data_IF_985158624473
#
_entry.id   IF_985158624473
#
_cell.length_a   1.000
_cell.length_b   1.000
_cell.length_c   1.000
_cell.angle_alpha   90.00
_cell.angle_beta   90.00
_cell.angle_gamma   90.00
#
_symmetry.space_group_name_H-M   'P 1'
#
loop_
_entity.id
_entity.type
_entity.pdbx_description
1 polymer ?
#
# COMPACT_ATOMS: atom_id res chain seq x y z
N UNK A 1 -8.16 -12.57 6.14
CA UNK A 1 -6.99 -12.96 5.84
C UNK A 1 -6.22 -12.64 4.37
N UNK A 2 -5.17 -12.40 3.81
CA UNK A 2 -5.15 -11.67 2.54
C UNK A 2 -5.66 -12.80 1.41
N UNK A 3 -5.95 -11.33 0.57
CA UNK A 3 -6.33 -12.42 -0.70
C UNK A 3 -5.41 -11.88 -2.21
N UNK A 4 -5.18 -12.39 -2.94
CA UNK A 4 -4.69 -12.91 -4.17
C UNK A 4 -5.19 -11.97 -5.22
N UNK A 5 -4.49 -11.02 -5.68
CA UNK A 5 -4.88 -10.17 -7.16
C UNK A 5 -3.88 -10.13 -8.28
N UNK A 6 -4.67 -10.68 -9.58
CA UNK A 6 -4.28 -10.91 -10.42
C UNK A 6 -4.37 -9.63 -11.12
N UNK A 7 -3.92 -9.03 -11.96
CA UNK A 7 -3.65 -8.03 -13.36
C UNK A 7 -3.09 -8.94 -14.26
N UNK A 8 -4.22 -8.10 -15.13
CA UNK A 8 -3.73 -8.94 -16.87
C UNK A 8 -3.93 -7.93 -17.89
N UNK A 9 -2.80 -8.07 -18.70
CA UNK A 9 -2.76 -7.06 -20.25
C UNK A 9 -3.75 -5.53 -19.41
N UNK A 10 -2.92 -4.60 -18.05
CA UNK A 10 -3.37 -3.30 -18.24
C UNK A 10 -2.86 -2.40 -18.36
N UNK A 11 -3.70 -1.50 -19.08
CA UNK A 11 -3.22 -0.94 -19.65
C UNK A 11 -3.88 0.42 -19.12
N UNK A 12 -2.95 1.53 -18.42
CA UNK A 12 -3.29 2.89 -17.63
C UNK A 12 -3.49 4.04 -18.46
N UNK A 13 -4.43 4.77 -18.59
CA UNK A 13 -3.90 6.62 -19.75
C UNK A 13 -4.72 7.48 -18.50
N UNK A 14 -3.90 8.31 -18.73
CA UNK A 14 -4.66 10.05 -18.30
C UNK A 14 -5.28 10.59 -19.78
N UNK A 15 -6.18 11.04 -20.11
CA UNK A 15 -6.84 11.38 -21.24
C UNK A 15 -6.24 10.90 -22.09
N UNK A 16 -5.74 10.98 -23.62
CA UNK A 16 -5.10 10.15 -24.62
C UNK A 16 -3.79 9.62 -23.99
N UNK A 17 -2.97 9.95 -23.03
CA UNK A 17 -1.67 9.09 -22.85
C UNK A 17 -1.57 8.05 -22.35
N UNK A 18 -0.72 7.17 -22.94
CA UNK A 18 -0.73 6.31 -22.39
C UNK A 18 0.62 6.11 -21.19
N UNK A 19 0.33 5.98 -19.55
CA UNK A 19 1.21 5.84 -19.24
C UNK A 19 1.68 4.50 -18.39
N UNK A 20 0.83 3.86 -18.82
CA UNK A 20 1.59 2.18 -18.40
C UNK A 20 1.15 1.20 -19.12
N UNK A 21 1.73 -0.05 -19.98
CA UNK A 21 1.32 -0.40 -21.00
C UNK A 21 1.70 -1.73 -20.52
N UNK A 22 0.72 -2.86 -20.92
CA UNK A 22 0.63 -4.46 -21.13
C UNK A 22 1.15 -5.27 -19.56
N UNK A 23 0.55 -4.22 -18.56
CA UNK A 23 0.97 -4.61 -17.11
C UNK A 23 0.35 -6.14 -16.87
N UNK A 24 1.23 -7.17 -16.53
CA UNK A 24 0.15 -8.36 -16.24
C UNK A 24 1.21 -8.78 -14.66
N UNK A 25 0.92 -8.80 -13.64
CA UNK A 25 1.46 -8.83 -12.37
C UNK A 25 0.43 -9.92 -11.66
N UNK A 26 1.33 -11.04 -10.81
CA UNK A 26 0.36 -12.08 -9.89
C UNK A 26 0.79 -11.70 -8.51
N UNK A 27 0.15 -11.36 -7.62
CA UNK A 27 0.59 -10.77 -5.97
C UNK A 27 -0.28 -12.22 -5.20
N UNK A 28 0.83 -12.30 -4.84
CA UNK A 28 0.33 -13.74 -3.62
C UNK A 28 -0.60 -13.36 -2.61
N UNK A 29 -1.20 -13.82 -1.79
CA UNK A 29 -2.01 -13.75 -0.24
C UNK A 29 -1.23 -13.61 0.37
N UNK A 30 -1.03 -13.10 1.26
CA UNK A 30 0.04 -13.05 2.75
C UNK A 30 1.32 -12.89 2.16
N UNK A 31 1.61 -12.15 1.66
CA UNK A 31 3.29 -11.88 1.19
C UNK A 31 3.65 -10.43 0.71
N UNK A 32 4.64 -9.65 1.38
CA UNK A 32 4.98 -8.47 0.51
C UNK A 32 5.58 -8.49 -0.98
N UNK A 33 4.69 -7.80 -1.73
CA UNK A 33 5.15 -7.29 -3.25
C UNK A 33 5.66 -6.10 -3.42
N UNK A 34 6.93 -5.79 -3.88
CA UNK A 34 7.10 -4.47 -4.14
C UNK A 34 7.50 -4.14 -5.27
N UNK A 35 6.74 -3.21 -5.59
CA UNK A 35 7.17 -2.41 -6.56
C UNK A 35 8.65 -1.65 -6.93
N UNK A 36 9.47 -1.22 -7.42
CA UNK A 36 10.56 -0.48 -7.74
C UNK A 36 10.82 -0.05 -8.88
N UNK A 37 11.88 0.78 -9.79
CA UNK A 37 11.70 1.63 -10.54
C UNK A 37 12.24 2.95 -10.17
N UNK A 38 12.73 3.75 -11.48
CA UNK A 38 12.96 5.47 -11.14
C UNK A 38 11.50 5.73 -10.58
N UNK A 39 11.65 7.34 -10.60
CA UNK A 39 10.58 8.52 -10.41
C UNK A 39 10.15 8.25 -11.49
N UNK A 40 8.22 8.32 -11.52
CA UNK A 40 8.28 8.43 -12.46
C UNK A 40 7.73 7.37 -13.70
N UNK A 41 8.14 6.10 -13.08
CA UNK A 41 8.01 5.31 -14.12
C UNK A 41 6.69 4.10 -14.41
N UNK A 42 5.57 5.26 -13.81
CA UNK A 42 4.25 4.48 -13.58
C UNK A 42 3.82 3.28 -12.19
N UNK A 43 4.81 2.95 -11.22
CA UNK A 43 4.87 2.02 -10.26
C UNK A 43 3.26 2.59 -8.98
N UNK A 44 3.32 4.14 -8.86
CA UNK A 44 1.90 4.46 -8.33
C UNK A 44 1.06 4.50 -8.73
N UNK A 45 1.35 4.77 -9.84
CA UNK A 45 -0.07 4.40 -11.43
C UNK A 45 -0.56 3.23 -11.33
N UNK A 46 0.02 1.97 -11.55
CA UNK A 46 -0.16 0.83 -10.95
C UNK A 46 -0.75 0.22 -9.48
N UNK A 47 0.18 1.16 -8.77
CA UNK A 47 -0.52 0.59 -7.41
C UNK A 47 -2.56 1.36 -6.95
N UNK A 48 -2.24 2.27 -7.72
CA UNK A 48 -3.69 3.38 -7.70
C UNK A 48 -5.15 2.38 -8.64
N UNK A 49 -4.54 1.77 -9.17
CA UNK A 49 -5.72 0.82 -10.04
C UNK A 49 -5.89 -0.06 -8.91
N UNK A 50 -5.19 -0.76 -8.39
CA UNK A 50 -5.34 -1.85 -7.29
C UNK A 50 -6.66 -1.63 -6.35
N UNK A 51 -6.66 -0.32 -6.22
CA UNK A 51 -7.67 0.19 -5.28
C UNK A 51 -8.77 1.18 -6.02
N UNK A 52 -8.58 1.48 -6.90
CA UNK A 52 -9.77 2.03 -8.37
C UNK A 52 -9.20 3.82 -7.55
N UNK A 53 -8.61 4.27 -7.06
CA UNK A 53 -7.86 5.45 -6.52
C UNK A 53 -7.51 6.69 -7.94
N UNK A 54 -7.03 5.78 -9.05
CA UNK A 54 -6.81 6.20 -10.19
C UNK A 54 -8.08 7.31 -11.00
N UNK A 55 -9.60 6.66 -10.82
CA UNK A 55 -11.00 6.96 -11.28
C UNK A 55 -11.21 9.01 -10.54
N UNK A 56 -10.23 9.30 -9.70
CA UNK A 56 -10.56 10.13 -8.90
C UNK A 56 -9.71 11.24 -10.09
N UNK A 57 -9.30 10.72 -10.15
CA UNK A 57 -8.61 11.67 -11.73
C UNK A 57 -9.17 12.06 -12.67
N UNK A 58 -9.38 12.80 -13.18
CA UNK A 58 -10.39 13.09 -14.39
C UNK A 58 -9.74 12.95 -15.80
N UNK A 59 -10.40 11.85 -16.71
CA UNK A 59 -9.88 11.08 -17.67
C UNK A 59 -9.02 10.07 -17.36
N UNK A 60 -8.58 9.55 -16.37
CA UNK A 60 -7.71 8.81 -16.24
C UNK A 60 -8.95 6.82 -16.24
N UNK A 61 -8.47 6.13 -17.07
CA UNK A 61 -9.23 5.18 -16.92
C UNK A 61 -8.59 4.13 -17.43
N UNK A 62 -8.71 3.03 -17.05
CA UNK A 62 -8.07 1.12 -17.46
C UNK A 62 -8.68 0.25 -18.43
N UNK A 63 -7.72 -0.15 -19.31
CA UNK A 63 -8.05 -1.00 -20.09
C UNK A 63 -7.68 -2.98 -19.45
N UNK A 64 -8.18 -3.40 -19.61
CA UNK A 64 -7.74 -5.01 -19.01
C UNK A 64 -8.05 -5.12 -17.84
N UNK A 65 -7.86 -6.46 -17.53
CA UNK A 65 -8.44 -6.46 -15.90
C UNK A 65 -7.54 -6.39 -14.76
N UNK A 66 -8.20 -5.86 -13.71
CA UNK A 66 -7.31 -6.57 -12.50
C UNK A 66 -8.67 -6.88 -11.16
N UNK A 67 -8.06 -8.38 -10.91
CA UNK A 67 -8.81 -9.44 -10.35
C UNK A 67 -8.51 -9.55 -8.77
N UNK A 68 -9.18 -9.12 -7.93
CA UNK A 68 -9.42 -9.80 -6.10
C UNK A 68 -10.07 -11.14 -6.00
N UNK A 69 -9.18 -11.97 -5.92
CA UNK A 69 -9.70 -13.69 -5.87
C UNK A 69 -10.75 -14.02 -6.95
N UNK A 70 -10.10 -13.48 -8.28
CA UNK A 70 -10.69 -13.92 -9.70
C UNK A 70 -12.04 -12.85 -9.81
N UNK A 71 -12.37 -12.36 -9.12
CA UNK A 71 -13.59 -11.17 -9.11
C UNK A 71 -12.97 -10.06 -9.67
N UNK A 72 -13.19 -9.10 -11.27
CA UNK A 72 -12.75 -8.19 -11.69
C UNK A 72 -13.81 -7.02 -10.97
N UNK A 73 -12.19 -5.97 -10.40
CA UNK A 73 -12.66 -4.89 -9.49
C UNK A 73 -13.26 -3.29 -10.50
N UNK A 74 -13.34 -3.85 -11.85
CA UNK A 74 -13.58 -2.71 -13.05
C UNK A 74 -14.81 -3.02 -13.63
N UNK A 75 -15.31 -4.58 -13.10
CA UNK A 75 -17.27 -4.76 -13.66
C UNK A 75 -17.71 -3.70 -12.92
N UNK A 76 -19.20 -3.81 -13.94
CA UNK A 76 -19.93 -2.62 -13.70
C UNK A 76 -20.98 -2.25 -12.49
N UNK A 77 -20.82 -3.55 -12.06
CA UNK A 77 -21.58 -4.10 -10.82
C UNK A 77 -20.78 -3.90 -9.40
N UNK A 78 -19.58 -3.44 -9.32
CA UNK A 78 -18.73 -3.02 -8.54
C UNK A 78 -18.63 -2.09 -7.91
N UNK A 79 -18.73 -1.92 -6.69
CA UNK A 79 -18.87 -0.77 -6.08
C UNK A 79 -17.84 -0.05 -5.63
N UNK A 80 -16.90 1.12 -5.87
CA UNK A 80 -15.14 1.59 -5.87
C UNK A 80 -15.46 1.84 -4.50
N UNK A 81 -16.50 2.08 -3.69
CA UNK A 81 -16.38 2.28 -2.13
C UNK A 81 -16.08 0.75 -1.36
N UNK A 82 -16.86 -0.02 -1.73
CA UNK A 82 -16.72 -1.86 -1.55
C UNK A 82 -15.05 -2.05 -1.96
N UNK A 83 -14.35 -1.70 -2.91
CA UNK A 83 -12.99 -1.99 -3.16
C UNK A 83 -12.33 -1.45 -2.24
N UNK A 84 -12.56 0.10 -1.89
CA UNK A 84 -11.74 1.14 -0.99
C UNK A 84 -11.87 0.07 0.47
N UNK A 85 -12.71 0.05 0.82
CA UNK A 85 -12.68 -0.67 2.05
C UNK A 85 -11.80 -2.32 2.29
N UNK A 86 -12.12 -3.14 0.88
CA UNK A 86 -11.26 -4.24 1.25
C UNK A 86 -9.97 -4.24 0.63
N UNK A 87 -9.41 -3.14 0.33
CA UNK A 87 -8.33 -2.94 -0.27
C UNK A 87 -7.99 -1.30 0.22
N UNK A 88 -6.85 -1.56 1.75
CA UNK A 88 -6.97 -0.39 2.36
C UNK A 88 -5.25 0.24 1.95
N UNK A 89 -5.22 1.42 1.78
CA UNK A 89 -4.40 2.72 1.42
C UNK A 89 -3.75 2.94 2.12
N UNK A 90 -1.68 2.90 2.04
CA UNK A 90 -1.45 4.11 3.36
C UNK A 90 -0.42 4.81 2.42
N UNK A 91 -0.27 6.44 2.47
CA UNK A 91 0.13 7.13 1.54
C UNK A 91 1.01 8.02 1.70
N UNK A 92 2.33 7.97 0.79
CA UNK A 92 3.65 8.60 0.88
C UNK A 92 3.67 9.53 1.71
N UNK A 93 2.64 10.39 2.16
CA UNK A 93 3.15 11.63 3.40
C UNK A 93 1.98 11.25 4.26
N UNK A 94 2.10 10.99 5.39
CA UNK A 94 1.31 10.70 6.82
C UNK A 94 0.41 11.64 6.59
N UNK A 95 -1.03 11.05 6.53
CA UNK A 95 -2.47 11.89 6.34
C UNK A 95 -3.25 12.06 7.59
N UNK A 96 -2.91 11.90 9.14
CA UNK A 96 -4.10 11.45 9.22
C UNK A 96 -4.99 12.96 9.79
N UNK A 97 -6.42 12.60 9.81
CA UNK A 97 -7.83 13.71 10.14
C UNK A 97 -7.06 15.09 11.05
N UNK A 98 -6.77 16.09 10.32
CA UNK A 98 -6.27 17.10 11.45
C UNK A 98 -7.24 17.69 12.48
N UNK A 99 -8.47 17.54 12.65
CA UNK A 99 -9.31 17.77 13.53
C UNK A 99 -9.76 17.21 14.31
N UNK A 100 -9.25 15.22 14.03
CA UNK A 100 -9.52 14.21 14.83
C UNK A 100 -8.30 13.94 15.82
N UNK A 101 -9.01 13.12 16.97
CA UNK A 101 -7.89 12.92 17.99
C UNK A 101 -7.31 11.47 17.31
N UNK A 102 -6.21 10.95 18.24
CA UNK A 102 -5.49 9.74 17.65
C UNK A 102 -6.51 8.52 17.82
N UNK A 103 -7.96 8.25 18.46
CA UNK A 103 -8.63 7.68 18.55
C UNK A 103 -9.53 7.63 17.40
N UNK A 104 -10.36 9.02 17.02
CA UNK A 104 -10.65 9.37 15.90
C UNK A 104 -10.17 8.70 14.61
N UNK A 105 -9.11 9.14 14.36
CA UNK A 105 -8.00 8.68 13.17
C UNK A 105 -8.51 7.11 13.31
N UNK A 106 -8.20 6.04 14.07
CA UNK A 106 -8.23 4.98 13.69
C UNK A 106 -10.04 4.47 13.42
N UNK A 107 -10.82 4.80 14.50
CA UNK A 107 -12.44 4.71 14.04
C UNK A 107 -12.73 5.67 13.11
N UNK A 108 -12.17 6.03 12.02
CA UNK A 108 -12.97 7.15 11.25
C UNK A 108 -12.97 6.39 9.72
N UNK A 109 -12.72 5.02 9.40
CA UNK A 109 -13.32 4.40 8.31
C UNK A 109 -14.20 3.31 8.54
N UNK A 110 -14.25 2.70 10.12
CA UNK A 110 -15.28 1.95 10.53
C UNK A 110 -16.55 2.81 10.88
N UNK A 111 -16.72 3.83 11.30
CA UNK A 111 -17.42 4.73 11.60
C UNK A 111 -18.23 5.12 10.31
N UNK A 112 -17.66 4.88 9.17
CA UNK A 112 -18.11 5.28 7.67
C UNK A 112 -18.92 3.64 7.51
N UNK A 113 -18.50 2.88 7.77
CA UNK A 113 -19.11 1.42 7.17
C UNK A 113 -20.03 0.67 8.45
N UNK A 114 -19.96 1.41 9.74
CA UNK A 114 -20.82 1.25 10.58
C UNK A 114 -21.06 1.92 12.00
N UNK A 115 -22.36 2.47 11.98
CA UNK A 115 -22.33 3.63 12.61
C UNK A 115 -22.72 3.51 13.98
N UNK A 116 -23.56 1.85 14.35
CA UNK A 116 -23.43 1.52 15.32
C UNK A 116 -22.59 0.66 16.36
N UNK A 117 -21.12 1.18 16.24
CA UNK A 117 -20.37 0.48 17.01
C UNK A 117 -20.67 0.73 18.70
N UNK A 118 -20.25 -0.17 19.28
CA UNK A 118 -20.52 0.00 20.73
C UNK A 118 -19.24 0.99 21.38
N UNK A 119 -19.27 1.44 22.55
CA UNK A 119 -18.43 2.36 22.75
C UNK A 119 -17.45 1.34 23.12
N UNK A 120 -16.95 -0.06 23.92
CA UNK A 120 -16.49 -1.04 23.98
C UNK A 120 -15.77 -1.53 23.25
N UNK A 121 -16.72 -2.03 21.84
CA UNK A 121 -15.76 -2.41 21.03
C UNK A 121 -15.18 -1.31 20.20
N UNK A 122 -15.33 -0.50 20.21
CA UNK A 122 -14.57 0.74 19.55
C UNK A 122 -13.43 1.04 20.33
N UNK A 123 -13.37 0.70 21.99
CA UNK A 123 -12.26 0.72 22.72
C UNK A 123 -11.22 -0.14 22.46
N UNK A 124 -11.40 -1.49 22.21
CA UNK A 124 -11.00 -2.63 22.00
C UNK A 124 -10.13 -2.79 20.71
N UNK A 125 -10.74 -2.41 19.76
CA UNK A 125 -10.65 -2.23 18.27
C UNK A 125 -9.51 -1.06 18.33
N UNK A 126 -9.58 0.11 18.96
CA UNK A 126 -8.40 1.35 18.70
C UNK A 126 -7.16 0.74 19.57
N UNK A 127 -7.39 -0.09 20.58
CA UNK A 127 -6.21 -0.76 21.34
C UNK A 127 -5.89 -1.89 19.91
N UNK A 128 -6.11 -2.82 19.69
CA UNK A 128 -6.03 -3.43 18.96
C UNK A 128 -5.36 -3.10 17.69
N UNK A 129 -5.93 -1.90 17.11
CA UNK A 129 -5.26 -1.38 15.45
C UNK A 129 -3.96 -0.42 15.93
N UNK A 130 -3.65 0.03 17.13
CA UNK A 130 -2.61 0.34 17.51
C UNK A 130 -1.47 -0.55 18.04
N UNK A 131 -1.76 -1.48 18.66
CA UNK A 131 -1.01 -2.56 18.96
C UNK A 131 -0.32 -3.03 17.60
N UNK A 132 -1.16 -3.25 16.71
CA UNK A 132 -1.08 -3.55 15.46
C UNK A 132 -0.49 -3.27 14.47
N UNK A 133 -0.10 -1.69 15.10
CA UNK A 133 0.87 -0.56 14.29
C UNK A 133 1.81 -0.29 15.08
N UNK A 134 2.16 -0.95 16.22
CA UNK A 134 3.68 -0.39 16.93
C UNK A 134 3.50 0.87 17.46
N UNK A 135 2.09 1.58 17.76
CA UNK A 135 2.05 2.72 18.49
C UNK A 135 1.42 2.59 19.34
N UNK A 136 1.10 2.12 20.09
CA UNK A 136 -0.10 1.49 21.26
C UNK A 136 0.50 2.36 22.34
N UNK A 137 1.38 1.63 22.95
CA UNK A 137 2.86 1.82 23.98
C UNK A 137 3.08 3.67 24.17
N UNK A 138 3.37 4.39 22.82
CA UNK A 138 3.19 5.49 22.92
C UNK A 138 2.14 6.29 23.17
N UNK A 139 1.02 6.42 23.04
CA UNK A 139 0.01 6.73 22.66
C UNK A 139 -1.10 6.75 23.82
N UNK A 140 -1.26 5.27 24.28
CA UNK A 140 -2.17 5.21 24.80
C UNK A 140 -2.55 5.69 26.11
N UNK A 141 -2.22 6.97 26.91
CA UNK A 141 -2.76 7.70 27.76
C UNK A 141 -2.33 8.87 27.32
N UNK A 142 -3.06 9.34 25.67
CA UNK A 142 -2.95 10.12 24.78
C UNK A 142 -3.65 10.25 24.09
N UNK A 143 -4.88 9.19 24.25
CA UNK A 143 -5.70 8.77 22.53
C UNK A 143 -6.26 9.81 21.90
N UNK A 144 -7.33 10.67 22.91
CA UNK A 144 -7.67 11.82 23.07
C UNK A 144 -7.36 13.41 22.54
N UNK A 145 -5.86 13.18 22.35
CA UNK A 145 -5.17 13.97 21.81
C UNK A 145 -4.96 14.19 19.98
N UNK A 146 -4.90 15.89 19.67
CA UNK A 146 -4.94 15.43 17.84
C UNK A 146 -4.18 14.42 17.59
N UNK A 147 -4.26 13.57 16.45
CA UNK A 147 -3.30 13.02 15.60
C UNK A 147 -2.00 13.54 14.96
N UNK A 148 -2.80 15.09 14.95
CA UNK A 148 -1.46 16.02 13.76
C UNK A 148 -0.35 16.18 14.61
N UNK A 149 -0.59 15.75 16.06
CA UNK A 149 0.46 16.00 16.95
C UNK A 149 1.35 15.08 17.28
N UNK A 150 1.62 14.00 16.91
CA UNK A 150 2.50 13.20 16.28
C UNK A 150 3.74 13.17 15.55
N UNK A 151 5.22 12.77 16.24
CA UNK A 151 5.62 12.92 14.96
C UNK A 151 5.72 12.31 13.68
N UNK A 152 6.78 12.55 12.76
CA UNK A 152 6.22 11.63 11.21
C UNK A 152 6.16 10.50 11.75
N UNK A 153 6.70 9.42 11.88
CA UNK A 153 6.97 8.03 11.85
C UNK A 153 5.53 7.61 12.82
N UNK A 154 5.05 8.74 13.87
CA UNK A 154 4.12 7.92 14.59
C UNK A 154 2.48 8.48 13.68
N UNK A 155 2.53 9.45 13.04
CA UNK A 155 1.46 9.79 12.25
C UNK A 155 1.46 8.45 10.86
N UNK A 156 2.68 8.06 10.98
CA UNK A 156 2.50 7.60 9.55
C UNK A 156 1.71 6.06 10.11
N UNK A 157 2.61 5.88 11.28
CA UNK A 157 2.00 4.19 12.39
C UNK A 157 0.30 4.43 12.42
N UNK A 158 0.15 5.67 12.70
CA UNK A 158 -1.38 6.04 13.05
C UNK A 158 -1.96 5.86 11.65
N UNK A 159 -1.45 5.91 10.60
CA UNK A 159 -2.30 5.84 9.15
C UNK A 159 -2.50 4.45 8.57
N UNK A 160 -1.43 4.12 9.29
CA UNK A 160 -1.29 2.23 8.91
C UNK A 160 -2.59 1.67 9.87
N UNK A 161 -2.25 2.23 11.72
CA UNK A 161 -3.62 1.74 12.44
C UNK A 161 -5.09 1.68 12.00
N UNK A 162 -5.33 3.08 11.30
CA UNK A 162 -6.37 3.65 10.44
C UNK A 162 -6.97 2.56 9.34
N UNK A 163 -5.75 2.18 8.51
CA UNK A 163 -6.03 1.07 7.26
C UNK A 163 -6.10 -0.11 7.78
N UNK A 164 -5.54 -0.41 8.69
CA UNK A 164 -6.17 -1.82 9.30
C UNK A 164 -7.56 -2.16 9.93
N UNK A 165 -7.82 -1.13 10.78
CA UNK A 165 -9.09 -1.07 11.42
C UNK A 165 -10.18 -1.19 10.75
N UNK A 166 -10.05 -1.25 9.86
CA UNK A 166 -11.41 -1.63 9.00
C UNK A 166 -11.21 -3.28 8.36
N UNK A 167 -10.26 -3.97 8.35
CA UNK A 167 -10.14 -4.86 8.17
C UNK A 167 -9.97 -5.28 7.04
N UNK A 168 -9.03 -5.00 6.29
CA UNK A 168 -8.74 -5.19 4.70
C UNK A 168 -8.44 -6.52 4.15
N UNK A 169 -8.20 -6.55 3.27
CA UNK A 169 -7.73 -7.73 2.89
C UNK A 169 -6.57 -7.85 2.08
N UNK A 170 -6.31 -6.43 1.40
CA UNK A 170 -4.80 -5.99 0.91
C UNK A 170 -4.69 -4.91 1.53
N UNK A 171 -3.54 -4.32 1.98
CA UNK A 171 -2.63 -3.11 2.07
C UNK A 171 -1.82 -2.98 1.22
N UNK A 172 -1.77 -1.64 0.34
CA UNK A 172 -1.30 -1.14 -0.24
C UNK A 172 -0.60 0.16 -0.03
N UNK A 173 0.82 0.39 0.09
CA UNK A 173 1.75 1.89 0.85
C UNK A 173 2.78 2.40 -0.31
N UNK A 174 2.01 3.41 -0.52
CA UNK A 174 2.87 4.34 -1.69
C UNK A 174 4.08 5.00 -1.00
N UNK A 175 5.23 4.73 -1.00
CA UNK A 175 6.68 4.91 -0.36
C UNK A 175 6.61 5.36 0.79
N UNK A 176 5.55 4.14 1.77
CA UNK A 176 5.37 4.89 3.53
C UNK A 176 6.81 5.11 4.09
N UNK A 177 8.07 4.97 4.24
CA UNK A 177 9.03 5.17 4.51
C UNK A 177 9.56 6.38 4.08
N UNK A 178 9.80 7.39 3.00
CA UNK A 178 10.21 8.18 2.01
C UNK A 178 10.60 9.75 2.96
N UNK A 179 9.62 9.75 3.71
CA UNK A 179 9.79 10.76 4.37
C UNK A 179 10.10 10.55 6.25
N UNK A 180 11.04 9.33 6.69
CA UNK A 180 11.05 9.51 7.69
C UNK A 180 12.44 9.04 8.03
N UNK A 181 12.60 9.62 9.19
CA UNK A 181 13.97 9.22 9.51
C UNK A 181 14.46 7.36 9.93
N UNK A 182 15.63 7.04 9.37
CA UNK A 182 16.28 5.67 9.99
C UNK A 182 15.41 4.96 11.14
N UNK A 183 15.48 5.68 12.36
CA UNK A 183 14.76 4.63 13.14
C UNK A 183 12.87 4.56 12.83
N UNK A 184 12.44 5.20 12.39
CA UNK A 184 11.11 5.54 11.98
C UNK A 184 11.06 4.26 10.80
N UNK A 185 11.75 4.37 9.85
CA UNK A 185 11.62 3.49 8.92
C UNK A 185 11.97 2.05 9.48
N UNK A 186 12.63 1.62 9.92
CA UNK A 186 12.95 0.28 10.41
C UNK A 186 11.60 -0.26 11.44
N UNK A 187 10.97 0.61 12.08
CA UNK A 187 9.70 0.43 13.01
C UNK A 187 8.61 -0.07 11.95
N UNK A 188 8.51 0.99 11.16
CA UNK A 188 7.02 0.64 9.90
C UNK A 188 7.93 -0.85 8.76
N UNK A 189 9.25 -0.79 8.64
CA UNK A 189 9.94 -1.98 7.95
C UNK A 189 9.62 -3.47 8.93
N UNK A 190 9.62 -3.52 10.15
CA UNK A 190 9.25 -4.25 11.53
C UNK A 190 7.94 -4.42 11.42
N UNK A 191 7.07 -3.70 11.60
CA UNK A 191 5.71 -3.68 11.08
C UNK A 191 5.01 -4.11 10.07
N UNK A 192 5.49 -4.09 8.91
CA UNK A 192 5.45 -4.68 7.56
C UNK A 192 5.63 -6.38 7.65
N UNK A 193 6.86 -6.57 8.24
CA UNK A 193 7.10 -8.27 8.28
C UNK A 193 6.03 -8.97 9.36
N UNK A 194 5.49 -8.34 10.65
CA UNK A 194 4.88 -8.75 11.15
C UNK A 194 3.33 -8.55 10.57
N UNK A 195 2.58 -7.34 9.70
CA UNK A 195 1.31 -7.57 9.06
C UNK A 195 1.47 -9.10 7.99
N UNK A 196 2.13 -8.78 6.85
CA UNK A 196 1.84 -10.11 6.14
C UNK A 196 2.02 -11.18 6.58
N UNK A 197 1.78 -11.70 7.74
CA UNK A 197 1.12 -12.71 7.76
C UNK A 197 -0.57 -12.79 7.99
N UNK A 198 -1.41 -11.98 8.11
CA UNK A 198 -2.51 -11.57 8.02
C UNK A 198 -3.24 -10.72 6.83
N UNK A 199 -2.39 -9.92 6.40
CA UNK A 199 -2.52 -9.10 4.87
C UNK A 199 -1.77 -9.45 3.81
N UNK A 200 -1.93 -9.61 2.42
CA UNK A 200 -1.53 -8.86 1.44
C UNK A 200 -0.90 -7.94 0.87
N UNK A 201 0.06 -7.42 1.06
CA UNK A 201 0.71 -6.27 1.16
C UNK A 201 1.44 -5.87 -0.42
N UNK A 202 1.22 -4.60 -0.87
CA UNK A 202 1.83 -4.36 -2.19
C UNK A 202 2.41 -3.11 -1.61
N UNK A 203 3.77 -3.17 -1.88
CA UNK A 203 4.59 -1.35 -1.46
C UNK A 203 5.47 -0.85 -2.83
N UNK A 204 5.10 0.02 -2.88
CA UNK A 204 5.78 0.88 -4.17
C UNK A 204 7.32 2.18 -3.00
N UNK A 205 8.31 1.42 -3.52
CA UNK A 205 9.64 1.98 -2.79
C UNK A 205 10.37 2.52 -3.90
N UNK A 206 11.12 3.67 -3.91
CA UNK A 206 12.41 4.09 -4.31
C UNK A 206 14.16 3.64 -4.10
N UNK A 207 14.05 2.37 -2.63
CA UNK A 207 14.62 2.08 -1.48
C UNK A 207 14.91 1.10 -1.86
N UNK A 208 16.00 0.64 -2.90
CA UNK A 208 16.52 -0.85 -3.28
C UNK A 208 16.70 -2.05 -2.08
N UNK A 209 17.41 -0.99 -0.75
CA UNK A 209 17.77 -1.96 0.62
C UNK A 209 16.65 -1.96 1.47
N UNK A 210 15.23 -1.03 1.30
CA UNK A 210 14.46 -1.56 1.53
C UNK A 210 13.51 -2.59 1.38
N UNK A 211 13.37 -2.94 -0.13
CA UNK A 211 12.53 -3.60 -0.88
C UNK A 211 13.65 -5.14 -0.97
N UNK A 212 14.66 -5.26 -0.82
CA UNK A 212 15.26 -6.44 -0.51
C UNK A 212 15.51 -7.28 0.46
N UNK A 213 14.80 -6.36 2.15
CA UNK A 213 14.97 -6.52 3.33
C UNK A 213 13.35 -7.16 3.71
N UNK A 214 12.52 -5.97 2.94
CA UNK A 214 10.88 -6.84 3.53
C UNK A 214 10.26 -7.50 2.35
N UNK A 215 10.84 -7.48 1.12
CA UNK A 215 9.74 -8.23 -0.04
C UNK A 215 9.79 -9.77 -0.24
N UNK A 216 8.63 -10.44 -0.09
CA UNK A 216 9.12 -11.79 -0.75
C UNK A 216 8.93 -11.51 -2.57
N UNK A 217 8.60 -10.96 -3.37
CA UNK A 217 8.56 -10.79 -4.15
C UNK A 217 8.40 -9.53 -5.20
N UNK A 218 9.22 -8.88 -6.19
CA UNK A 218 10.00 -7.70 -6.45
C UNK A 218 9.40 -7.59 -8.15
N UNK A 219 9.12 -6.33 -8.35
CA UNK A 219 8.48 -6.10 -9.68
C UNK A 219 9.21 -4.68 -9.92
N UNK A 220 10.21 -5.25 -11.03
CA UNK A 220 11.15 -4.13 -11.78
C UNK A 220 9.94 -2.80 -12.94
N UNK A 221 9.75 -1.95 -12.32
CA UNK A 221 9.10 -0.62 -13.52
C UNK A 221 10.09 0.12 -14.23
N UNK A 222 10.04 0.43 -15.59
CA UNK A 222 10.66 1.03 -16.57
C UNK A 222 9.62 2.04 -17.46
N UNK A 223 9.83 3.49 -17.21
CA UNK A 223 9.20 4.33 -18.87
C UNK A 223 7.87 3.20 -18.83
N UNK A 224 7.02 3.49 -17.98
CA UNK A 224 5.21 2.66 -17.62
C UNK A 224 5.52 1.09 -18.41
N UNK A 225 6.44 0.19 -18.45
CA UNK A 225 6.77 -1.31 -18.59
C UNK A 225 6.98 -1.93 -17.13
N UNK A 226 6.07 -3.17 -17.10
CA UNK A 226 6.70 -4.35 -16.02
C UNK A 226 7.69 -4.68 -16.61
N UNK A 227 9.58 -4.32 -16.49
CA UNK A 227 10.38 -5.11 -16.90
C UNK A 227 10.42 -6.64 -16.63
N UNK A 228 10.84 -7.01 -14.94
CA UNK A 228 11.01 -8.00 -14.68
C UNK A 228 10.42 -8.20 -13.28
N UNK A 229 9.90 -9.65 -13.21
CA UNK A 229 9.23 -9.85 -11.84
C UNK A 229 9.93 -11.40 -11.00
N UNK A 230 10.09 -11.17 -9.97
CA UNK A 230 10.40 -12.24 -9.69
C UNK A 230 10.53 -12.36 -8.00
N UNK A 231 10.79 -13.58 -7.46
CA UNK A 231 11.29 -13.79 -6.21
C UNK A 231 12.59 -12.47 -5.58
N UNK A 232 12.67 -11.79 -4.74
CA UNK A 232 12.97 -11.00 -4.45
C UNK A 232 14.73 -11.21 -4.46
N UNK A 233 15.15 -12.15 -3.70
CA UNK A 233 16.26 -12.64 -3.63
C UNK A 233 16.65 -12.94 -5.22
N UNK A 234 16.30 -13.37 -5.92
CA UNK A 234 16.63 -13.62 -7.53
C UNK A 234 16.58 -12.56 -8.41
N UNK A 235 15.84 -11.68 -8.12
CA UNK A 235 15.36 -9.86 -9.07
C UNK A 235 17.21 -9.41 -8.10
N UNK A 236 17.23 -9.34 -6.97
CA UNK A 236 18.50 -8.86 -6.61
C UNK A 236 19.78 -8.74 -7.12
N UNK A 237 19.86 -10.66 -6.72
CA UNK A 237 21.13 -11.43 -7.11
C UNK A 237 21.73 -11.74 -8.72
N UNK A 238 20.29 -12.26 -9.00
CA UNK A 238 20.55 -12.79 -10.99
C UNK A 238 19.16 -11.85 -11.36
N UNK A 239 19.15 -10.72 -11.68
CA UNK A 239 18.21 -10.40 -12.60
C UNK A 239 18.26 -11.37 -14.26
N UNK A 240 17.19 -11.09 -14.60
CA UNK A 240 17.02 -11.46 -15.92
C UNK A 240 17.58 -10.47 -17.22
N UNK A 241 16.57 -9.76 -16.49
CA UNK A 241 16.56 -8.53 -18.02
C UNK A 241 18.10 -7.55 -17.43
N UNK A 242 18.68 -7.01 -18.13
CA UNK A 242 19.96 -6.30 -18.53
C UNK A 242 19.63 -4.71 -17.89
N UNK A 243 18.41 -4.36 -18.01
CA UNK A 243 17.74 -2.95 -17.27
C UNK A 243 17.48 -3.22 -15.89
N UNK A 244 17.18 -4.32 -15.61
CA UNK A 244 17.10 -4.58 -14.26
C UNK A 244 18.51 -4.42 -13.45
N UNK A 245 19.09 -5.03 -14.20
CA UNK A 245 20.59 -5.53 -13.23
C UNK A 245 21.42 -4.12 -13.18
N UNK A 246 21.55 -3.20 -14.45
CA UNK A 246 21.94 -1.69 -14.57
C UNK A 246 21.08 -1.01 -13.76
N UNK A 247 19.89 -1.02 -13.23
CA UNK A 247 19.05 -0.33 -12.35
C UNK A 247 19.61 -0.78 -10.44
N UNK A 248 20.20 -1.98 -10.55
CA UNK A 248 20.09 -2.51 -8.95
C UNK A 248 21.44 -2.15 -9.12
N UNK A 249 22.36 -2.02 -9.93
CA UNK A 249 23.66 -1.85 -9.55
C UNK A 249 24.22 -0.12 -9.71
N UNK A 250 23.34 0.69 -9.83
CA UNK A 250 23.85 1.96 -10.13
C UNK A 250 24.06 2.48 -11.53
N UNK A 251 23.92 1.44 -12.86
CA UNK A 251 24.93 1.54 -13.84
C UNK A 251 23.76 2.40 -14.75
N UNK A 252 22.59 2.81 -13.67
CA UNK A 252 21.29 3.63 -14.75
C UNK A 252 21.45 4.82 -15.15
N UNK A 253 21.68 5.16 -16.06
CA UNK A 253 22.32 6.82 -16.49
C UNK A 253 22.39 7.19 -18.04
#
# INVERSE_FOLDING_TARGET
MGQRIDVNHENIYYGDFLAVEDVNINIEPNKVTAFIGPSGCGKSTVLRTLDRMHEIIPGAHVEGEVLLEGKNLYDKDVDPVAVRRDVGMVFQRPNPFPTMSIRENVLAGVRLNNHHLAKSDADDLVEWALRGANLWEEVKDRLDNPGIGLSGGQQQRLCIARAVAVHPQVLLMDEPCSALDPISTLAVEDLINELKSDYTIVIVTHNMQQAARISDKCAFFLVGELVEMGPTDRVFSTPKDKRTEDYITGRFG
#
